data_IF_780352088764
#
_entry.id   IF_780352088764
#
_cell.length_a   1.000
_cell.length_b   1.000
_cell.length_c   1.000
_cell.angle_alpha   90.00
_cell.angle_beta   90.00
_cell.angle_gamma   90.00
#
_symmetry.space_group_name_H-M   'P 1'
#
loop_
_entity.id
_entity.type
_entity.pdbx_description
1 polymer ?
#
# COMPACT_ATOMS: atom_id res chain seq x y z
N UNK A 1 -26.83 -7.81 -0.37
CA UNK A 1 -26.47 -6.20 0.42
C UNK A 1 -25.40 -6.87 1.71
N UNK A 2 -24.08 -6.79 1.19
CA UNK A 2 -23.08 -7.09 2.10
C UNK A 2 -22.18 -6.40 1.93
N UNK A 3 -21.85 -5.25 2.80
CA UNK A 3 -21.01 -4.14 2.79
C UNK A 3 -19.60 -4.92 3.27
N UNK A 4 -18.52 -4.85 2.06
CA UNK A 4 -16.93 -5.54 2.67
C UNK A 4 -16.41 -4.12 3.63
N UNK A 5 -16.48 -4.72 4.63
CA UNK A 5 -16.02 -3.42 5.22
C UNK A 5 -14.65 -2.73 4.89
N UNK A 6 -14.41 -1.61 4.51
CA UNK A 6 -13.38 -0.60 4.46
C UNK A 6 -12.68 -0.63 5.87
N UNK A 7 -11.84 -1.79 6.02
CA UNK A 7 -11.42 -2.15 7.19
C UNK A 7 -9.66 -1.14 6.79
N UNK A 8 -9.82 -0.14 6.77
CA UNK A 8 -8.35 1.14 6.12
C UNK A 8 -7.73 0.95 7.16
N UNK A 9 -6.15 0.23 6.73
CA UNK A 9 -5.02 0.49 7.73
C UNK A 9 -5.18 1.81 8.27
N UNK A 10 -4.48 1.56 9.45
CA UNK A 10 -4.46 2.31 10.41
C UNK A 10 -2.64 3.49 10.14
N UNK A 11 -2.46 4.28 10.64
CA UNK A 11 -1.09 4.85 11.18
C UNK A 11 -0.61 4.39 12.13
N UNK A 12 0.75 3.77 11.78
CA UNK A 12 1.68 3.64 12.56
C UNK A 12 1.52 1.87 12.72
N UNK A 13 0.36 1.09 11.58
CA UNK A 13 0.77 0.06 10.90
C UNK A 13 2.05 -0.37 10.28
N UNK A 14 2.93 -1.80 10.67
CA UNK A 14 4.03 -1.97 9.64
C UNK A 14 3.31 -2.83 8.86
N UNK A 15 3.39 -2.78 7.49
CA UNK A 15 3.01 -3.58 6.17
C UNK A 15 4.16 -3.83 5.26
N UNK A 16 4.02 -5.03 4.79
CA UNK A 16 5.07 -5.28 4.05
C UNK A 16 3.79 -5.98 2.64
N UNK A 17 4.37 -5.38 1.41
CA UNK A 17 3.61 -4.75 -0.03
C UNK A 17 4.61 -5.69 -1.43
N UNK A 18 4.28 -5.66 -2.54
CA UNK A 18 4.89 -6.01 -3.63
C UNK A 18 4.14 -4.90 -4.76
N UNK A 19 4.93 -3.63 -4.74
CA UNK A 19 4.97 -2.66 -5.82
C UNK A 19 5.22 -2.86 -6.80
N UNK A 20 4.73 -2.53 -7.73
CA UNK A 20 4.78 -2.59 -9.27
C UNK A 20 5.66 -1.91 -9.36
N UNK A 21 7.00 -1.93 -10.01
CA UNK A 21 7.75 -0.87 -11.04
C UNK A 21 7.14 -0.44 -12.22
N UNK A 22 8.18 1.08 -12.75
CA UNK A 22 7.27 1.24 -13.74
C UNK A 22 7.86 0.45 -14.35
N UNK A 23 6.58 0.39 -15.65
CA UNK A 23 6.84 -0.56 -16.60
C UNK A 23 7.74 -0.22 -18.07
N UNK A 24 8.40 0.99 -17.52
CA UNK A 24 9.01 1.71 -18.32
C UNK A 24 10.31 1.74 -18.24
N UNK A 25 10.67 0.80 -16.89
CA UNK A 25 12.31 0.02 -16.61
C UNK A 25 12.10 -1.26 -16.41
N UNK A 26 11.39 -2.04 -17.40
CA UNK A 26 11.47 -3.34 -17.48
C UNK A 26 10.80 -4.24 -16.61
N UNK A 27 9.26 -3.99 -16.20
CA UNK A 27 8.35 -4.41 -15.37
C UNK A 27 9.09 -4.66 -14.45
N UNK A 28 7.84 -5.82 -13.42
CA UNK A 28 8.03 -6.34 -12.33
C UNK A 28 7.30 -5.45 -11.17
N UNK A 29 7.76 -6.41 -10.14
CA UNK A 29 7.55 -5.89 -8.26
C UNK A 29 8.76 -6.00 -7.56
N UNK A 30 8.41 -4.90 -6.73
CA UNK A 30 9.59 -4.77 -5.69
C UNK A 30 8.85 -5.05 -4.36
N UNK A 31 9.24 -5.91 -3.65
CA UNK A 31 8.62 -6.17 -1.98
C UNK A 31 9.28 -5.00 -1.12
N UNK A 32 8.56 -4.13 -0.96
CA UNK A 32 8.65 -3.45 0.39
C UNK A 32 7.93 -3.39 1.68
N UNK A 33 8.77 -3.07 2.90
CA UNK A 33 7.85 -3.51 4.03
C UNK A 33 8.14 -2.18 4.85
N UNK A 34 7.22 -1.23 5.27
CA UNK A 34 7.72 -0.07 6.19
C UNK A 34 6.51 0.12 6.85
N UNK A 35 6.30 1.45 7.48
CA UNK A 35 5.37 1.58 8.63
C UNK A 35 4.38 3.06 8.08
N UNK A 36 3.20 2.76 7.86
CA UNK A 36 2.37 3.68 7.38
C UNK A 36 2.66 4.93 8.36
N UNK A 37 2.87 5.90 7.07
CA UNK A 37 2.85 7.33 7.90
C UNK A 37 1.86 8.43 7.53
N UNK A 38 1.34 7.69 6.71
CA UNK A 38 -0.18 8.95 5.93
C UNK A 38 -0.65 8.21 4.98
N UNK A 39 -2.55 8.42 4.81
CA UNK A 39 -3.33 7.22 4.34
C UNK A 39 -3.62 8.45 3.54
N UNK A 40 -4.01 7.92 1.95
CA UNK A 40 -4.39 9.18 0.69
C UNK A 40 -5.28 7.99 0.37
N UNK A 41 -6.15 8.85 0.14
CA UNK A 41 -7.57 8.11 -0.53
C UNK A 41 -7.92 9.02 -1.69
N UNK A 42 -8.25 8.54 -2.96
CA UNK A 42 -8.72 9.78 -4.06
C UNK A 42 -10.12 8.19 -4.70
N UNK A 43 -9.88 8.24 -5.80
CA UNK A 43 -10.84 7.73 -6.66
C UNK A 43 -10.54 6.52 -7.12
N UNK A 44 -9.04 6.52 -7.23
CA UNK A 44 -8.63 4.91 -7.62
C UNK A 44 -8.51 3.72 -6.11
N UNK A 45 -8.73 4.79 -4.89
CA UNK A 45 -8.66 3.77 -3.99
C UNK A 45 -7.71 4.26 -2.46
N UNK A 46 -7.03 3.02 -1.93
CA UNK A 46 -6.65 3.57 -0.87
C UNK A 46 -5.43 3.64 -0.95
N UNK A 47 -4.18 4.13 -0.54
CA UNK A 47 -2.83 4.36 -0.40
C UNK A 47 -2.16 4.97 0.49
N UNK A 48 -1.00 4.35 0.67
CA UNK A 48 -0.18 4.01 1.78
C UNK A 48 1.22 4.94 1.54
N UNK A 49 1.53 5.63 2.05
CA UNK A 49 2.88 6.65 2.20
C UNK A 49 3.44 5.92 3.26
N UNK A 50 4.78 5.28 3.20
CA UNK A 50 5.62 4.54 4.22
C UNK A 50 6.52 5.27 4.83
N UNK A 51 7.16 5.15 6.09
CA UNK A 51 8.14 5.87 6.47
C UNK A 51 9.38 5.80 5.54
N UNK A 52 9.95 4.66 5.01
CA UNK A 52 10.94 4.58 4.05
C UNK A 52 10.96 5.26 2.84
N UNK A 53 9.87 6.48 2.44
CA UNK A 53 9.86 7.09 1.21
C UNK A 53 9.18 6.77 0.36
N UNK A 54 8.01 5.21 0.21
CA UNK A 54 7.68 5.02 -0.74
C UNK A 54 5.97 4.61 -0.18
N UNK A 55 5.30 5.24 -1.51
CA UNK A 55 3.63 5.28 -1.58
C UNK A 55 3.34 3.75 -2.18
N UNK A 56 2.50 2.87 -1.45
CA UNK A 56 1.94 1.61 -2.09
C UNK A 56 0.58 1.81 -1.78
N UNK A 57 -0.27 0.84 -3.00
CA UNK A 57 -1.77 0.96 -2.87
C UNK A 57 -2.17 -0.39 -1.87
N UNK A 58 -3.33 0.16 -1.84
CA UNK A 58 -4.19 -1.07 -0.95
C UNK A 58 -3.85 -2.51 -1.35
N UNK A 59 -4.10 -2.37 -2.64
CA UNK A 59 -4.45 -3.62 -3.48
C UNK A 59 -2.36 -4.08 -3.48
N UNK A 60 -2.01 -3.27 -3.05
CA UNK A 60 -0.15 -4.49 -3.31
C UNK A 60 0.05 -4.84 -1.95
N UNK A 61 -0.87 -4.57 -0.92
CA UNK A 61 -0.54 -5.16 0.62
C UNK A 61 -0.31 -6.85 0.54
N UNK A 62 0.33 -7.99 0.85
CA UNK A 62 0.39 -8.77 1.20
C UNK A 62 0.18 -9.24 2.55
N UNK A 63 0.94 -8.51 3.57
CA UNK A 63 0.72 -8.89 4.95
C UNK A 63 0.67 -7.51 5.72
N UNK A 64 0.06 -7.55 6.92
CA UNK A 64 0.54 -6.49 8.28
C UNK A 64 1.39 -7.13 9.26
N UNK A 65 2.57 -6.99 9.63
CA UNK A 65 3.42 -6.94 10.64
C UNK A 65 3.26 -6.22 12.03
#
# INVERSE_FOLDING_TARGET
MSQIHNNQLKLETKVKANKPNCPCKGGGTTTITGTIKKIITNQSGNWYYLDQGSTISEKWIIEIL
#
